data_IF_345168027301
#
_entry.id   IF_345168027301
#
_cell.length_a   1.000
_cell.length_b   1.000
_cell.length_c   1.000
_cell.angle_alpha   90.00
_cell.angle_beta   90.00
_cell.angle_gamma   90.00
#
_symmetry.space_group_name_H-M   'P 1'
#
loop_
_entity.id
_entity.type
_entity.pdbx_description
1 polymer ?
#
# COMPACT_ATOMS: atom_id res chain seq x y z
N UNK A 1 -7.04 -16.17 14.17
CA UNK A 1 -6.65 -16.48 12.70
C UNK A 1 -5.96 -15.22 12.52
N UNK A 2 -4.76 -15.41 11.67
CA UNK A 2 -4.15 -14.31 10.90
C UNK A 2 -4.69 -13.39 10.08
N UNK A 3 -4.52 -12.11 9.75
CA UNK A 3 -4.82 -11.72 8.48
C UNK A 3 -4.03 -10.76 8.25
N UNK A 4 -4.15 -10.99 6.68
CA UNK A 4 -2.65 -10.11 6.18
C UNK A 4 -3.11 -9.20 5.34
N UNK A 5 -2.42 -8.17 5.11
CA UNK A 5 -3.01 -6.61 4.45
C UNK A 5 -1.72 -6.33 3.37
N UNK A 6 -1.70 -5.41 3.00
CA UNK A 6 -0.39 -4.79 2.37
C UNK A 6 -0.92 -3.29 2.26
N UNK A 7 0.44 -2.67 2.30
CA UNK A 7 0.30 -1.25 2.25
C UNK A 7 1.05 -0.71 1.49
N UNK A 8 0.68 0.39 1.01
CA UNK A 8 1.99 0.91 -0.12
C UNK A 8 1.55 2.74 0.12
N UNK A 9 2.62 3.38 -0.93
CA UNK A 9 2.46 4.65 -0.90
C UNK A 9 2.34 5.09 -2.44
N UNK A 10 1.45 5.55 -2.80
CA UNK A 10 1.44 6.71 -3.94
C UNK A 10 2.44 7.68 -4.24
N UNK A 11 2.54 7.86 -5.43
CA UNK A 11 3.87 9.36 -5.83
C UNK A 11 3.19 10.19 -5.59
N UNK A 12 2.21 10.52 -4.91
CA UNK A 12 2.10 12.12 -4.25
C UNK A 12 2.24 11.79 -2.79
N UNK A 13 2.58 10.67 -2.46
CA UNK A 13 2.56 10.66 -0.64
C UNK A 13 1.59 10.15 -0.49
N UNK A 14 0.16 9.71 -0.92
CA UNK A 14 -0.70 9.17 -0.10
C UNK A 14 -0.81 7.73 0.10
N UNK A 15 -0.78 7.58 1.17
CA UNK A 15 -0.67 5.98 1.91
C UNK A 15 -1.73 5.62 2.07
N UNK A 16 -1.93 3.77 1.94
CA UNK A 16 -3.31 3.35 1.74
C UNK A 16 -2.60 1.34 1.94
N UNK A 17 -3.83 1.21 2.50
CA UNK A 17 -3.79 -0.54 2.79
C UNK A 17 -4.57 -1.19 2.35
N UNK A 18 -4.26 -2.26 1.25
CA UNK A 18 -5.09 -2.74 0.54
C UNK A 18 -5.38 -4.50 0.99
N UNK A 19 -6.63 -5.21 0.81
CA UNK A 19 -6.73 -6.61 1.81
C UNK A 19 -5.81 -7.91 0.91
N UNK A 20 -5.61 -7.04 -0.33
CA UNK A 20 -4.31 -8.21 -1.29
C UNK A 20 -3.82 -7.12 -2.11
N UNK A 21 -2.71 -8.12 -2.50
CA UNK A 21 -1.20 -7.51 -2.81
C UNK A 21 -1.57 -6.59 -3.89
N UNK A 22 -1.75 -4.85 -3.84
CA UNK A 22 -1.57 -4.22 -4.89
C UNK A 22 -0.85 -4.37 -5.86
N UNK A 23 -0.73 -3.80 -7.21
CA UNK A 23 0.08 -3.45 -7.76
C UNK A 23 0.64 -2.41 -8.03
N UNK A 24 1.41 -2.25 -8.86
CA UNK A 24 2.14 -0.80 -9.10
C UNK A 24 1.61 -0.43 -10.35
N UNK A 25 1.05 0.86 -10.39
CA UNK A 25 1.12 1.18 -11.85
C UNK A 25 1.84 2.45 -11.87
N UNK A 26 2.90 2.68 -12.89
CA UNK A 26 3.45 3.53 -13.03
C UNK A 26 2.93 4.62 -13.88
N UNK A 27 2.21 4.10 -14.60
CA UNK A 27 0.85 5.70 -15.76
C UNK A 27 0.57 6.12 -15.16
N UNK A 28 -0.07 5.95 -14.14
CA UNK A 28 -0.98 6.62 -13.41
C UNK A 28 -0.70 6.96 -11.93
N UNK A 29 0.54 6.22 -11.55
CA UNK A 29 1.25 7.17 -10.84
C UNK A 29 0.61 6.21 -9.39
N UNK A 30 0.01 5.46 -9.05
CA UNK A 30 -0.48 5.18 -7.97
C UNK A 30 -0.38 3.38 -7.61
N UNK A 31 -0.79 2.71 -6.70
CA UNK A 31 -0.83 1.54 -6.70
C UNK A 31 -2.56 1.07 -6.76
N UNK A 32 -2.80 -0.14 -7.12
CA UNK A 32 -4.16 -0.37 -8.02
C UNK A 32 -4.53 -1.92 -7.65
N UNK A 33 -5.56 -2.62 -7.91
CA UNK A 33 -5.79 -4.23 -8.06
C UNK A 33 -5.79 -4.47 -6.56
N UNK A 34 -5.74 -3.45 -5.36
CA UNK A 34 -5.36 -4.65 -4.29
C UNK A 34 -6.69 -5.07 -3.69
N UNK A 35 -8.13 -5.33 -4.55
CA UNK A 35 -9.06 -5.31 -4.16
C UNK A 35 -9.84 -4.26 -2.79
N UNK A 36 -10.05 -4.64 -1.43
CA UNK A 36 -10.65 -3.43 -0.77
C UNK A 36 -9.88 -2.82 -0.63
N UNK A 37 -9.71 -1.39 -0.57
CA UNK A 37 -8.49 -0.50 0.37
C UNK A 37 -9.22 0.30 0.64
N UNK A 38 -8.38 1.32 1.70
CA UNK A 38 -8.58 2.38 2.59
C UNK A 38 -7.79 3.44 3.02
N UNK A 39 -7.61 4.38 2.83
CA UNK A 39 -6.28 5.56 3.61
C UNK A 39 -5.88 5.15 4.78
N UNK A 40 -4.49 5.48 4.87
CA UNK A 40 -3.93 5.91 6.29
C UNK A 40 -3.19 7.22 6.16
N UNK A 41 -3.34 7.43 7.45
CA UNK A 41 -2.25 9.07 7.60
C UNK A 41 -1.17 8.85 6.93
N UNK A 42 -0.70 9.79 6.28
CA UNK A 42 0.62 9.90 5.31
C UNK A 42 1.93 9.96 6.26
N UNK A 43 1.59 10.16 7.88
CA UNK A 43 2.82 10.03 8.78
C UNK A 43 3.29 8.76 9.09
N UNK A 44 1.86 8.02 8.90
CA UNK A 44 2.34 6.47 8.81
C UNK A 44 3.52 5.66 8.26
N UNK A 45 4.18 4.58 8.80
CA UNK A 45 4.99 4.02 7.56
C UNK A 45 5.85 4.88 6.96
N UNK A 46 6.72 6.04 7.85
CA UNK A 46 8.09 6.42 6.84
C UNK A 46 8.64 5.68 6.01
N UNK A 47 8.83 4.25 6.27
CA UNK A 47 9.72 3.33 5.31
C UNK A 47 9.18 3.22 3.87
N UNK A 48 7.51 3.39 3.94
CA UNK A 48 7.39 2.49 2.77
C UNK A 48 7.03 3.88 2.08
N UNK A 49 7.50 3.47 0.72
CA UNK A 49 7.94 4.91 -0.32
C UNK A 49 7.34 4.42 -1.13
N UNK A 50 7.27 5.32 -2.24
CA UNK A 50 6.61 4.77 -3.87
C UNK A 50 7.57 4.69 -4.39
N UNK A 51 8.98 4.64 -4.20
CA UNK A 51 10.26 3.93 -4.60
C UNK A 51 10.17 2.34 -4.58
N UNK A 52 9.91 2.33 -3.82
CA UNK A 52 9.69 0.47 -3.83
C UNK A 52 9.15 -0.17 -4.11
N UNK A 53 9.87 -1.27 -5.32
CA UNK A 53 9.39 -1.93 -6.11
C UNK A 53 8.06 -2.87 -5.83
N UNK A 54 8.04 -3.27 -4.54
CA UNK A 54 6.75 -3.86 -4.04
C UNK A 54 5.68 -3.66 -3.15
N UNK A 55 4.71 -3.54 -2.73
CA UNK A 55 4.18 -3.25 -1.18
C UNK A 55 4.78 -4.08 -0.31
N UNK A 56 4.36 -3.30 1.28
CA UNK A 56 4.64 -3.81 2.72
C UNK A 56 3.57 -4.91 2.86
N UNK A 57 3.76 -6.16 3.08
CA UNK A 57 3.10 -7.10 3.69
C UNK A 57 3.02 -6.57 5.76
N UNK A 58 1.66 -6.26 5.95
CA UNK A 58 1.56 -6.35 7.20
C UNK A 58 0.82 -7.60 7.84
N UNK A 59 1.06 -8.29 9.05
CA UNK A 59 0.23 -8.79 9.55
C UNK A 59 -0.52 -8.34 10.63
N UNK A 60 -2.08 -8.40 10.44
CA UNK A 60 -3.01 -8.00 11.75
C UNK A 60 -3.29 -9.81 12.25
N UNK A 61 -2.76 -9.47 13.48
CA UNK A 61 -3.55 -10.78 14.41
C UNK A 61 -4.64 -9.77 15.60
#
# INVERSE_FOLDING_TARGET
>A
MEQEMWIARDKDGELAMYENKPFKDERAEQWSLGGWWDFLPENWFPEVKWSDDEPTKVKLE
#
